data_IF_869566625270
#
_entry.id   IF_869566625270
#
_cell.length_a   1.000
_cell.length_b   1.000
_cell.length_c   1.000
_cell.angle_alpha   90.00
_cell.angle_beta   90.00
_cell.angle_gamma   90.00
#
_symmetry.space_group_name_H-M   'P 1'
#
loop_
_entity.id
_entity.type
_entity.pdbx_description
1 polymer ?
#
# COMPACT_ATOMS: atom_id res chain seq x y z
N UNK A 1 -0.44 7.06 5.02
CA UNK A 1 1.22 6.86 4.94
C UNK A 1 1.16 7.68 3.32
N UNK A 2 2.56 8.80 3.28
CA UNK A 2 2.96 9.87 1.84
C UNK A 2 3.93 8.57 1.16
N UNK A 3 3.06 8.15 -0.23
CA UNK A 3 4.40 7.51 -1.29
C UNK A 3 4.34 9.17 -2.26
N UNK A 4 5.95 8.67 -2.31
CA UNK A 4 6.22 8.94 -3.92
C UNK A 4 6.09 8.18 -4.92
N UNK A 5 4.86 8.26 -6.16
CA UNK A 5 4.68 8.16 -7.29
C UNK A 5 6.15 8.38 -8.90
N UNK A 6 5.86 7.81 -9.75
CA UNK A 6 6.33 8.21 -11.08
C UNK A 6 5.94 9.73 -11.00
N UNK A 7 6.92 10.73 -11.46
CA UNK A 7 6.76 11.76 -11.92
C UNK A 7 6.93 12.38 -10.77
N UNK A 8 7.49 12.23 -9.43
CA UNK A 8 7.24 12.87 -8.34
C UNK A 8 6.32 13.20 -7.21
N UNK A 9 4.48 12.92 -8.43
CA UNK A 9 3.78 12.49 -7.27
C UNK A 9 3.42 12.04 -6.48
N UNK A 10 2.87 12.77 -4.89
CA UNK A 10 3.11 12.31 -3.68
C UNK A 10 1.27 12.32 -3.81
N UNK A 11 1.23 11.10 -3.08
CA UNK A 11 -0.28 10.44 -2.90
C UNK A 11 -0.17 9.83 -1.08
N UNK A 12 -1.42 10.72 -0.86
CA UNK A 12 -1.70 10.04 0.78
C UNK A 12 -2.27 8.83 0.75
N UNK A 13 -1.96 7.68 1.01
CA UNK A 13 -2.69 6.19 1.02
C UNK A 13 -2.91 6.54 2.86
N UNK A 14 -4.45 6.19 3.12
CA UNK A 14 -4.80 5.23 4.28
C UNK A 14 -3.97 3.97 4.85
N UNK A 15 -4.20 3.27 6.14
CA UNK A 15 -3.47 2.29 6.30
C UNK A 15 -4.60 1.63 7.65
N UNK A 16 -4.72 0.89 7.65
CA UNK A 16 -5.62 0.13 8.30
C UNK A 16 -4.58 -0.32 9.46
N UNK A 17 -5.55 -0.51 11.11
CA UNK A 17 -5.07 -0.64 12.14
C UNK A 17 -3.79 -2.13 12.05
N UNK A 18 -4.31 -3.17 11.68
CA UNK A 18 -3.73 -4.02 11.55
C UNK A 18 -2.33 -4.04 10.91
N UNK A 19 -1.91 -3.02 9.92
CA UNK A 19 -0.85 -2.58 8.94
C UNK A 19 -0.02 -1.62 9.79
N UNK A 20 -0.26 -0.57 10.67
CA UNK A 20 -0.41 0.24 11.29
C UNK A 20 0.59 -0.34 12.50
N UNK A 21 0.18 -1.38 13.27
CA UNK A 21 0.81 -2.30 14.43
C UNK A 21 1.84 -3.23 13.82
N UNK A 22 1.81 -3.71 12.47
CA UNK A 22 2.93 -4.70 11.79
C UNK A 22 4.03 -3.77 11.27
N UNK A 23 3.57 -2.71 11.06
CA UNK A 23 4.67 -1.74 11.04
C UNK A 23 5.60 -1.09 12.12
N UNK A 24 4.60 -0.56 13.42
CA UNK A 24 5.46 -0.14 14.61
C UNK A 24 6.21 -1.91 15.09
N UNK A 25 5.52 -2.97 15.12
CA UNK A 25 6.87 -4.05 15.81
C UNK A 25 7.53 -4.26 14.72
N UNK A 26 7.63 -4.10 13.39
CA UNK A 26 8.50 -3.94 12.48
C UNK A 26 9.93 -3.13 13.16
N UNK A 27 9.75 -1.37 13.12
CA UNK A 27 10.50 -0.71 13.83
C UNK A 27 10.84 -0.78 15.00
N UNK A 28 10.31 -1.12 15.70
CA UNK A 28 11.02 -1.23 16.88
C UNK A 28 12.05 -2.82 17.38
N UNK A 29 11.66 -3.60 16.14
CA UNK A 29 12.30 -4.86 16.15
C UNK A 29 13.75 -4.82 14.92
N UNK A 30 13.63 -3.76 14.38
CA UNK A 30 14.97 -4.03 12.84
C UNK A 30 16.36 -3.42 13.88
N UNK A 31 17.10 -4.21 13.49
CA UNK A 31 18.92 -3.68 13.70
C UNK A 31 19.25 -2.07 13.45
N UNK A 32 18.63 -1.54 12.26
CA UNK A 32 19.56 -0.66 11.63
C UNK A 32 18.63 0.49 12.05
N UNK A 33 18.69 1.98 12.34
CA UNK A 33 18.09 2.55 12.39
C UNK A 33 18.33 3.49 10.72
N UNK A 34 17.38 3.94 9.88
CA UNK A 34 17.44 4.23 8.78
C UNK A 34 16.00 5.05 8.34
N UNK A 35 16.26 6.56 7.33
CA UNK A 35 15.31 7.13 7.00
C UNK A 35 14.19 6.17 6.58
N UNK A 36 14.67 5.34 5.94
CA UNK A 36 13.83 3.90 5.03
C UNK A 36 12.99 3.45 5.69
N UNK A 37 11.60 3.38 5.35
CA UNK A 37 10.46 2.43 6.52
C UNK A 37 11.42 0.92 5.70
N UNK A 38 11.34 0.81 5.17
CA UNK A 38 11.64 -0.87 4.97
C UNK A 38 13.61 -0.88 4.46
N UNK A 39 13.87 -2.14 5.20
CA UNK A 39 15.13 -1.96 5.00
C UNK A 39 15.90 -2.91 4.65
N UNK A 40 16.68 -3.28 3.67
CA UNK A 40 17.75 -4.49 3.54
C UNK A 40 18.43 -5.21 5.07
N UNK A 41 19.13 -6.08 4.89
CA UNK A 41 19.83 -6.78 5.42
C UNK A 41 21.28 -6.02 6.09
N UNK A 42 21.57 -5.22 5.36
CA UNK A 42 22.64 -4.19 5.33
C UNK A 42 22.49 -2.76 5.83
N UNK A 43 21.34 -2.48 6.16
CA UNK A 43 20.55 -1.12 6.90
C UNK A 43 20.19 -0.40 5.56
N UNK A 44 20.58 -0.61 4.54
CA UNK A 44 20.27 0.37 3.29
C UNK A 44 18.52 -0.06 2.87
N UNK A 45 18.06 0.66 1.58
CA UNK A 45 16.77 0.75 0.79
C UNK A 45 16.48 -0.63 0.80
N UNK A 46 15.41 -0.84 0.58
CA UNK A 46 14.84 -2.61 0.20
C UNK A 46 14.36 -2.31 -1.31
N UNK A 47 14.81 -3.21 -2.07
CA UNK A 47 14.56 -3.04 -3.56
C UNK A 47 13.25 -3.84 -4.05
N UNK A 48 13.04 -3.32 -4.89
CA UNK A 48 11.65 -3.88 -5.75
C UNK A 48 12.06 -5.76 -6.17
N UNK A 49 13.32 -5.82 -6.21
CA UNK A 49 13.60 -7.06 -5.96
C UNK A 49 13.24 -8.19 -4.95
N UNK A 50 13.75 -7.23 -3.82
CA UNK A 50 14.09 -7.70 -2.49
C UNK A 50 12.25 -8.18 -1.93
N UNK A 51 11.31 -6.68 -2.05
CA UNK A 51 10.34 -7.16 -1.84
C UNK A 51 9.65 -8.24 -1.98
N UNK A 52 9.91 -8.57 -3.63
CA UNK A 52 9.19 -9.69 -4.23
C UNK A 52 9.77 -10.67 -3.73
N UNK A 53 11.23 -11.03 -3.52
CA UNK A 53 11.38 -12.44 -2.77
C UNK A 53 11.06 -13.09 -1.31
N UNK A 54 10.83 -11.34 -0.77
CA UNK A 54 10.17 -11.50 0.44
C UNK A 54 8.75 -12.20 0.73
N UNK A 55 8.03 -11.71 -0.90
CA UNK A 55 6.50 -12.20 -0.92
C UNK A 55 6.55 -13.43 -1.67
N UNK A 56 7.29 -13.76 -2.14
CA UNK A 56 7.60 -15.12 -2.76
C UNK A 56 7.90 -16.15 -1.80
N UNK A 57 9.08 -15.86 -1.00
CA UNK A 57 8.97 -16.16 0.09
C UNK A 57 7.83 -16.82 1.02
N UNK A 58 6.82 -16.08 1.30
CA UNK A 58 6.01 -16.07 2.35
C UNK A 58 4.91 -16.84 1.43
N UNK A 59 4.63 -16.85 0.26
CA UNK A 59 3.69 -17.80 -0.32
C UNK A 59 4.21 -19.00 -0.71
N UNK A 60 5.08 -19.26 -0.72
CA UNK A 60 5.46 -20.93 -0.91
C UNK A 60 5.44 -21.32 0.56
N UNK A 61 5.67 -20.93 1.62
CA UNK A 61 5.52 -21.10 2.78
C UNK A 61 3.77 -21.59 3.53
N UNK A 62 3.01 -21.33 2.66
CA UNK A 62 1.20 -21.18 2.33
C UNK A 62 1.33 -22.07 1.46
N UNK A 63 2.12 -22.57 0.97
CA UNK A 63 1.34 -23.92 -0.33
C UNK A 63 0.43 -23.13 -1.37
N UNK A 64 0.96 -21.90 -1.64
CA UNK A 64 -0.10 -21.43 -2.50
C UNK A 64 0.25 -21.19 -4.03
N UNK A 65 -0.23 -22.22 -4.80
CA UNK A 65 0.49 -22.46 -5.96
C UNK A 65 0.44 -21.66 -7.07
N UNK A 66 -0.57 -20.38 -7.09
CA UNK A 66 -0.40 -19.61 -7.67
C UNK A 66 0.56 -18.35 -7.65
N UNK A 67 1.10 -17.85 -8.65
CA UNK A 67 1.90 -16.43 -8.98
C UNK A 67 1.48 -15.06 -8.29
N UNK A 68 1.90 -15.18 -6.94
CA UNK A 68 1.57 -14.06 -6.42
C UNK A 68 2.65 -12.54 -6.61
N UNK A 69 2.37 -11.25 -6.89
CA UNK A 69 2.77 -10.45 -7.38
C UNK A 69 2.40 -8.86 -6.76
N UNK A 70 3.58 -7.96 -6.48
CA UNK A 70 2.61 -7.00 -5.60
C UNK A 70 1.52 -6.13 -7.05
N UNK A 71 1.56 -6.57 -8.10
CA UNK A 71 0.36 -6.29 -9.04
C UNK A 71 -0.70 -7.11 -8.65
N UNK A 72 -0.66 -8.22 -7.87
CA UNK A 72 -1.73 -9.25 -7.40
C UNK A 72 -2.41 -8.59 -6.42
N UNK A 73 -1.95 -8.05 -5.42
CA UNK A 73 -2.17 -7.44 -4.20
C UNK A 73 -2.87 -6.13 -4.46
N UNK A 74 -2.03 -5.52 -5.60
CA UNK A 74 -3.25 -4.07 -5.96
C UNK A 74 -4.26 -4.22 -6.34
N UNK A 75 -4.98 -5.65 -7.46
CA UNK A 75 -5.51 -6.26 -8.56
C UNK A 75 -6.81 -6.37 -7.57
N UNK A 76 -6.42 -6.96 -6.41
CA UNK A 76 -7.02 -7.71 -5.48
C UNK A 76 -7.84 -6.60 -4.30
N UNK A 77 -7.39 -6.02 -4.24
CA UNK A 77 -7.47 -4.50 -3.28
C UNK A 77 -8.49 -3.85 -4.14
N UNK A 78 -8.45 -3.08 -5.15
CA UNK A 78 -9.03 -2.74 -6.36
C UNK A 78 -10.81 -3.50 -6.40
N UNK A 79 -10.39 -4.80 -6.93
CA UNK A 79 -11.75 -5.63 -6.55
C UNK A 79 -12.50 -5.85 -5.27
N UNK A 80 -11.71 -5.40 -4.28
CA UNK A 80 -12.75 -6.01 -3.09
C UNK A 80 -13.10 -5.03 -3.07
N UNK A 81 -12.65 -3.76 -3.32
CA UNK A 81 -13.15 -2.23 -2.81
C UNK A 81 -14.29 -1.56 -4.09
N UNK A 82 -14.28 -2.22 -5.37
CA UNK A 82 -15.46 -2.62 -6.16
C UNK A 82 -16.70 -2.95 -5.64
N UNK A 83 -15.92 -4.16 -5.35
CA UNK A 83 -17.10 -5.17 -5.14
C UNK A 83 -18.14 -5.18 -3.76
N UNK A 84 -17.69 -4.29 -3.02
CA UNK A 84 -18.39 -3.58 -2.03
C UNK A 84 -18.62 -2.04 -2.29
N UNK A 85 -18.97 -1.60 -2.96
CA UNK A 85 -19.82 -0.07 -3.70
C UNK A 85 -18.54 0.59 -3.80
N UNK A 86 -17.29 0.78 -3.67
CA UNK A 86 -16.45 1.85 -3.50
C UNK A 86 -16.94 2.31 -5.26
N UNK A 87 -16.59 3.56 -5.46
CA UNK A 87 -16.78 4.18 -6.94
C UNK A 87 -15.31 3.87 -6.95
N UNK A 88 -15.45 4.04 -8.99
CA UNK A 88 -13.51 3.74 -9.85
C UNK A 88 -13.18 5.11 -9.51
N UNK A 89 -14.08 6.24 -9.16
CA UNK A 89 -12.70 7.25 -9.03
C UNK A 89 -11.79 7.07 -7.69
N UNK A 90 -13.15 6.74 -6.49
CA UNK A 90 -12.14 6.83 -5.32
C UNK A 90 -11.43 5.38 -5.35
N UNK A 91 -11.27 4.24 -6.15
CA UNK A 91 -10.13 3.27 -6.09
C UNK A 91 -8.79 3.66 -6.64
N UNK A 92 -9.46 4.77 -7.89
CA UNK A 92 -8.28 5.18 -9.58
C UNK A 92 -7.20 5.73 -7.99
N UNK A 93 -8.03 6.79 -7.24
CA UNK A 93 -6.73 7.72 -6.59
C UNK A 93 -6.33 6.95 -5.36
N UNK A 94 -6.94 6.20 -4.69
CA UNK A 94 -6.43 5.52 -3.39
C UNK A 94 -4.95 4.55 -3.61
N UNK A 95 -5.12 4.21 -5.71
CA UNK A 95 -4.34 2.90 -6.24
C UNK A 95 -2.96 4.52 -6.52
N UNK A 96 -3.53 5.54 -6.94
CA UNK A 96 -2.23 6.25 -7.18
C UNK A 96 -2.13 6.49 -8.66
N UNK A 97 -2.90 5.96 -9.53
CA UNK A 97 -3.15 5.71 -10.80
C UNK A 97 -3.39 7.72 -11.49
N UNK A 98 -2.09 7.60 -12.09
CA UNK A 98 -1.74 9.37 -12.95
C UNK A 98 -2.57 9.95 -13.93
N UNK A 99 -3.53 9.22 -14.64
CA UNK A 99 -4.21 9.20 -15.36
C UNK A 99 -5.29 10.21 -15.68
N UNK A 100 -5.38 10.90 -14.61
CA UNK A 100 -6.19 12.32 -14.94
C UNK A 100 -5.22 13.45 -14.61
N UNK A 101 -5.36 14.13 -15.10
CA UNK A 101 -4.43 15.37 -15.28
C UNK A 101 -5.72 16.70 -14.17
N UNK A 102 -5.43 16.26 -13.49
CA UNK A 102 -5.91 17.65 -12.49
C UNK A 102 -4.63 17.27 -11.00
N UNK A 103 -3.71 18.87 -10.69
CA UNK A 103 -3.50 18.82 -9.55
C UNK A 103 -4.83 19.11 -8.53
N UNK A 104 -5.22 18.55 -7.85
CA UNK A 104 -6.37 18.36 -7.09
C UNK A 104 -5.45 18.19 -5.54
N UNK A 105 -5.48 19.37 -5.33
CA UNK A 105 -4.74 19.74 -3.65
C UNK A 105 -5.58 18.91 -3.25
N UNK A 106 -5.24 18.27 -2.09
CA UNK A 106 -5.61 17.15 -1.36
C UNK A 106 -6.06 17.83 -0.28
N UNK A 107 -7.55 18.48 -0.21
CA UNK A 107 -7.93 19.24 0.81
C UNK A 107 -8.20 18.15 1.93
N UNK A 108 -7.82 18.21 3.44
CA UNK A 108 -8.68 17.32 4.64
C UNK A 108 -10.33 16.73 3.91
N UNK A 109 -11.05 17.42 3.97
CA UNK A 109 -12.21 16.72 3.43
C UNK A 109 -12.04 15.35 2.24
N UNK A 110 -10.92 15.44 1.41
CA UNK A 110 -10.72 14.57 0.41
C UNK A 110 -10.22 13.50 1.28
N UNK A 111 -9.47 13.60 1.69
CA UNK A 111 -8.27 12.89 2.98
C UNK A 111 -9.31 11.81 3.73
N UNK A 112 -10.56 12.06 4.34
CA UNK A 112 -11.48 11.95 5.03
C UNK A 112 -12.21 11.03 4.56
N UNK A 113 -12.83 11.37 3.18
CA UNK A 113 -13.28 10.97 2.31
C UNK A 113 -12.82 9.25 2.03
N UNK A 114 -11.73 9.48 1.56
CA UNK A 114 -11.01 8.20 1.37
C UNK A 114 -10.91 7.08 2.51
N UNK A 115 -10.81 8.03 3.53
CA UNK A 115 -10.59 7.13 4.87
C UNK A 115 -12.00 6.20 4.91
N UNK A 116 -12.86 6.86 4.69
CA UNK A 116 -14.22 6.28 4.76
C UNK A 116 -14.51 5.46 3.92
N UNK A 117 -14.32 5.51 2.63
CA UNK A 117 -14.58 4.72 1.74
C UNK A 117 -13.63 3.44 1.76
N UNK A 118 -12.10 3.55 2.50
CA UNK A 118 -11.46 2.73 2.96
C UNK A 118 -12.11 1.74 3.63
N UNK A 119 -12.43 2.39 4.94
CA UNK A 119 -12.49 1.73 6.21
C UNK A 119 -14.35 1.00 5.95
N UNK A 120 -15.21 1.76 4.81
CA UNK A 120 -16.37 0.83 4.60
C UNK A 120 -16.06 -0.70 4.06
N UNK A 121 -15.13 -0.26 2.53
CA UNK A 121 -14.60 -1.41 1.58
C UNK A 121 -13.69 -2.25 2.11
N UNK A 122 -13.00 -2.13 2.43
CA UNK A 122 -11.81 -2.85 2.87
C UNK A 122 -11.61 -3.87 4.23
N UNK A 123 -11.31 -5.30 3.65
CA UNK A 123 -12.10 -6.38 4.67
C UNK A 123 -11.01 -6.33 6.01
N UNK A 124 -9.95 -5.58 6.06
CA UNK A 124 -9.22 -5.66 7.46
C UNK A 124 -8.59 -3.65 6.85
N UNK A 125 -9.77 -2.80 7.03
CA UNK A 125 -9.71 -1.43 7.34
C UNK A 125 -9.55 -1.26 9.02
#
# INVERSE_FOLDING_TARGET
VKVKGKGKKETLLPLGEPAILSIKNYLDRRLYHSSYLFINRRGGRLSERGIRIIVDKYIKKRAITVKVSPHTFRHSFATHLLNRGADLRSVQELLGHSSIATTQIYTHLSIDSLKKVYKRAHPRA
#
